data_IF_469688141555
#
_entry.id   IF_469688141555
#
_cell.length_a   1.000
_cell.length_b   1.000
_cell.length_c   1.000
_cell.angle_alpha   90.00
_cell.angle_beta   90.00
_cell.angle_gamma   90.00
#
_symmetry.space_group_name_H-M   'P 1'
#
loop_
_entity.id
_entity.type
_entity.pdbx_description
1 polymer ?
#
# COMPACT_ATOMS: atom_id res chain seq x y z
N UNK A 1 17.11 33.99 19.58
CA UNK A 1 15.73 32.84 19.64
C UNK A 1 15.09 34.00 19.22
N UNK A 2 14.15 33.88 18.08
CA UNK A 2 12.82 34.68 17.73
C UNK A 2 11.99 35.25 18.86
N UNK A 3 11.73 36.60 18.65
CA UNK A 3 10.21 36.75 19.87
C UNK A 3 9.61 35.31 19.84
N UNK A 4 8.65 35.47 20.82
CA UNK A 4 7.41 34.77 21.13
C UNK A 4 6.33 35.41 20.68
N UNK A 5 5.65 34.52 19.91
CA UNK A 5 4.42 34.52 19.23
C UNK A 5 3.33 35.21 20.41
N UNK A 6 2.91 36.41 19.72
CA UNK A 6 1.66 37.40 20.73
C UNK A 6 0.92 36.35 20.57
N UNK A 7 -0.05 36.31 21.36
CA UNK A 7 -1.46 35.26 21.28
C UNK A 7 -2.56 36.17 21.44
N UNK A 8 -3.93 36.18 20.58
CA UNK A 8 -4.98 37.24 20.67
C UNK A 8 -5.94 36.02 22.06
N UNK A 9 -6.62 37.13 22.24
CA UNK A 9 -7.65 36.14 23.11
C UNK A 9 -8.38 35.12 22.77
N UNK A 10 -8.56 34.41 23.22
CA UNK A 10 -8.99 32.92 22.68
C UNK A 10 -11.10 32.70 22.66
N UNK A 11 -11.03 33.15 21.22
CA UNK A 11 -12.06 32.05 20.35
C UNK A 11 -12.09 30.97 20.04
N UNK A 12 -13.52 30.76 19.56
CA UNK A 12 -13.72 29.45 18.71
C UNK A 12 -13.27 29.88 17.57
N UNK A 13 -13.45 30.90 16.94
CA UNK A 13 -13.40 31.07 15.23
C UNK A 13 -11.74 31.81 15.18
N UNK A 14 -10.85 32.03 16.27
CA UNK A 14 -9.26 32.60 16.18
C UNK A 14 -8.64 31.60 16.96
N UNK A 15 -8.87 30.75 17.04
CA UNK A 15 -7.72 29.42 18.13
C UNK A 15 -7.22 28.95 17.02
N UNK A 16 -7.52 28.38 15.79
CA UNK A 16 -6.58 27.76 14.61
C UNK A 16 -5.35 28.99 14.35
N UNK A 17 -5.66 30.38 14.00
CA UNK A 17 -5.02 30.86 13.91
C UNK A 17 -3.63 31.18 15.37
N UNK A 18 -4.12 30.89 16.09
CA UNK A 18 -3.21 31.17 17.76
C UNK A 18 -2.43 29.88 17.30
N UNK A 19 -2.93 28.90 17.31
CA UNK A 19 -2.39 27.75 16.91
C UNK A 19 -1.09 27.76 15.71
N UNK A 20 -1.66 28.23 14.67
CA UNK A 20 -0.53 28.46 13.55
C UNK A 20 0.55 29.43 13.85
N UNK A 21 0.29 30.24 14.39
CA UNK A 21 1.78 31.64 14.91
C UNK A 21 2.45 30.78 15.74
N UNK A 22 1.87 29.98 16.74
CA UNK A 22 2.89 29.33 17.70
C UNK A 22 3.81 28.06 16.79
N UNK A 23 2.92 27.38 15.95
CA UNK A 23 3.72 26.35 14.97
C UNK A 23 4.42 26.82 14.47
N UNK A 24 4.13 27.69 13.46
CA UNK A 24 5.22 28.21 12.88
C UNK A 24 6.87 28.80 13.14
N UNK A 25 6.72 28.73 14.70
CA UNK A 25 8.04 29.33 14.66
C UNK A 25 9.12 28.20 14.54
N UNK A 26 8.95 27.00 14.02
CA UNK A 26 9.93 26.06 13.74
C UNK A 26 10.72 26.91 12.53
N UNK A 27 12.21 26.00 12.44
CA UNK A 27 12.77 26.43 10.95
C UNK A 27 12.59 25.48 10.07
N UNK A 28 12.15 24.41 9.50
CA UNK A 28 11.87 23.83 8.62
C UNK A 28 9.95 24.39 7.80
N UNK A 29 10.47 24.81 6.80
CA UNK A 29 9.22 25.31 6.15
C UNK A 29 8.27 24.32 5.60
N UNK A 30 8.40 23.05 5.46
CA UNK A 30 7.97 21.32 4.90
C UNK A 30 7.06 21.50 6.12
N UNK A 31 7.40 21.38 7.30
CA UNK A 31 6.61 20.69 8.85
C UNK A 31 5.84 22.24 8.71
N UNK A 32 6.46 23.64 8.73
CA UNK A 32 5.27 24.63 9.09
C UNK A 32 3.93 24.19 7.90
N UNK A 33 4.06 23.68 6.60
CA UNK A 33 3.14 23.96 5.80
C UNK A 33 2.35 22.40 6.08
N UNK A 34 3.04 21.47 6.71
CA UNK A 34 1.89 20.30 7.00
C UNK A 34 1.36 20.42 8.44
N UNK A 35 1.89 21.26 9.33
CA UNK A 35 1.48 21.45 10.74
C UNK A 35 -0.15 22.76 10.58
N UNK A 36 0.62 23.37 9.77
CA UNK A 36 -0.55 24.68 9.21
C UNK A 36 -1.66 23.65 8.73
N UNK A 37 -1.81 23.13 7.63
CA UNK A 37 -3.05 22.49 7.13
C UNK A 37 -3.11 21.10 7.77
N UNK A 38 -2.85 20.43 9.14
CA UNK A 38 -3.05 19.74 9.73
C UNK A 38 -4.17 19.67 10.91
N UNK A 39 -3.57 21.15 11.16
CA UNK A 39 -4.12 22.29 12.47
C UNK A 39 -5.46 22.34 11.62
N UNK A 40 -5.83 23.09 10.89
CA UNK A 40 -6.85 23.52 9.59
C UNK A 40 -7.85 22.60 9.28
N UNK A 41 -7.44 21.60 8.65
CA UNK A 41 -8.13 20.75 8.70
C UNK A 41 -8.92 19.75 9.83
N UNK A 42 -8.09 19.67 11.16
CA UNK A 42 -8.65 18.95 11.98
C UNK A 42 -9.45 19.95 12.83
N UNK A 43 -9.46 21.31 13.08
CA UNK A 43 -10.27 22.32 13.35
C UNK A 43 -11.29 22.55 12.77
N UNK A 44 -11.09 22.43 11.48
CA UNK A 44 -12.67 22.92 10.74
C UNK A 44 -13.69 21.71 10.73
N UNK A 45 -12.99 20.09 10.76
CA UNK A 45 -13.76 18.82 11.05
C UNK A 45 -14.56 19.62 12.48
N UNK A 46 -13.53 19.66 13.61
CA UNK A 46 -14.53 20.15 14.89
C UNK A 46 -15.53 21.00 14.56
N UNK A 47 -15.37 22.25 13.79
CA UNK A 47 -16.14 22.95 13.33
C UNK A 47 -17.22 22.58 13.07
N UNK A 48 -17.38 22.14 11.67
CA UNK A 48 -18.21 21.28 10.59
C UNK A 48 -19.28 20.50 11.50
N UNK A 49 -18.98 19.55 12.53
CA UNK A 49 -19.67 18.40 12.69
C UNK A 49 -19.98 19.01 14.07
N UNK A 50 -19.82 20.02 14.30
CA UNK A 50 -20.19 20.87 15.81
C UNK A 50 -20.04 19.44 17.33
N UNK A 51 -18.46 18.86 17.06
CA UNK A 51 -17.97 17.79 18.11
C UNK A 51 -18.12 18.22 19.13
N UNK A 52 -19.13 17.44 19.98
CA UNK A 52 -19.16 17.71 21.19
C UNK A 52 -18.25 17.22 22.05
N UNK A 53 -17.64 16.97 23.37
CA UNK A 53 -17.05 16.84 24.32
C UNK A 53 -17.20 14.99 24.33
N UNK A 54 -18.16 14.38 24.67
CA UNK A 54 -18.29 13.07 24.33
C UNK A 54 -17.86 12.44 23.25
N UNK A 55 -17.97 12.91 22.29
CA UNK A 55 -17.85 12.40 20.91
C UNK A 55 -16.27 12.39 20.93
N UNK A 56 -15.30 13.92 20.73
CA UNK A 56 -13.95 14.29 21.37
C UNK A 56 -13.81 13.07 22.30
N UNK A 57 -13.88 13.03 23.14
CA UNK A 57 -13.16 11.52 24.15
C UNK A 57 -13.24 10.28 23.52
N UNK A 58 -14.52 9.96 22.78
CA UNK A 58 -14.69 8.68 22.02
C UNK A 58 -13.40 8.44 21.35
N UNK A 59 -13.33 9.40 20.73
CA UNK A 59 -12.03 9.51 19.81
C UNK A 59 -11.18 9.28 20.10
N UNK A 60 -10.52 10.10 21.28
CA UNK A 60 -9.28 9.99 22.34
C UNK A 60 -9.00 8.98 22.62
N UNK A 61 -10.32 7.94 23.07
CA UNK A 61 -10.32 6.82 24.01
C UNK A 61 -9.73 5.55 22.08
N UNK A 62 -10.58 5.92 21.34
CA UNK A 62 -10.23 4.90 20.31
C UNK A 62 -8.62 5.39 19.82
N UNK A 63 -8.05 5.79 19.63
CA UNK A 63 -6.42 6.55 19.18
C UNK A 63 -5.92 5.67 20.38
N UNK A 64 -6.16 6.26 21.34
CA UNK A 64 -5.28 5.47 22.70
C UNK A 64 -5.23 4.40 22.34
N UNK A 65 -6.65 3.36 22.17
CA UNK A 65 -6.42 1.94 22.15
C UNK A 65 -5.39 1.56 20.98
N UNK A 66 -5.62 2.31 19.89
CA UNK A 66 -4.82 1.88 18.54
C UNK A 66 -3.61 2.05 18.90
N UNK A 67 -3.19 2.71 19.76
CA UNK A 67 -1.86 3.08 20.01
C UNK A 67 -1.12 1.39 20.53
N UNK A 68 -2.64 1.23 21.96
CA UNK A 68 -1.63 -0.11 23.01
C UNK A 68 -2.17 -0.95 22.07
N UNK A 69 -2.68 -1.29 21.47
CA UNK A 69 -2.78 -2.82 20.55
C UNK A 69 -2.02 -2.99 19.54
N UNK A 70 -0.92 -1.73 19.44
CA UNK A 70 -0.03 -1.76 18.33
C UNK A 70 1.56 -2.16 18.59
N UNK A 71 2.54 -3.29 17.90
CA UNK A 71 3.19 -3.85 18.56
C UNK A 71 4.29 -3.84 17.46
N UNK A 72 5.12 -4.65 17.35
CA UNK A 72 7.18 -5.04 15.92
C UNK A 72 6.12 -5.45 15.55
N UNK A 73 5.34 -6.49 15.50
CA UNK A 73 4.37 -7.36 14.29
C UNK A 73 3.04 -7.11 14.30
N UNK A 74 2.89 -6.00 14.49
CA UNK A 74 1.06 -5.25 14.62
C UNK A 74 1.18 -3.79 14.31
N UNK A 75 0.70 -3.55 13.20
CA UNK A 75 1.14 -1.90 13.37
C UNK A 75 -0.76 -1.43 12.78
N UNK A 76 -1.20 -1.19 14.19
CA UNK A 76 -2.98 -0.65 14.19
C UNK A 76 -3.04 0.51 13.52
N UNK A 77 -1.98 1.48 13.93
CA UNK A 77 -2.15 2.85 13.02
C UNK A 77 -2.18 2.43 11.43
N UNK A 78 -0.98 1.80 11.22
CA UNK A 78 -0.85 1.31 9.64
C UNK A 78 -2.54 1.11 9.31
N UNK A 79 -3.42 0.15 9.73
CA UNK A 79 -4.31 -0.70 9.55
C UNK A 79 -5.20 0.44 9.74
N UNK A 80 -5.58 1.71 10.62
CA UNK A 80 -6.13 2.41 10.56
C UNK A 80 -6.30 3.28 9.44
N UNK A 81 -5.04 3.58 8.83
CA UNK A 81 -4.51 4.49 7.42
C UNK A 81 -5.17 3.94 6.43
N UNK A 82 -5.15 2.42 6.42
CA UNK A 82 -5.36 1.28 5.21
C UNK A 82 -7.19 1.70 5.33
N UNK A 83 -7.59 1.50 6.35
CA UNK A 83 -9.15 1.37 5.90
C UNK A 83 -9.70 2.09 5.92
N UNK A 84 -8.99 3.82 6.12
CA UNK A 84 -9.64 5.07 6.26
C UNK A 84 -9.10 5.68 4.36
N UNK A 85 -8.14 4.77 3.50
CA UNK A 85 -7.78 4.88 2.44
C UNK A 85 -6.87 6.15 2.13
N UNK A 86 -5.95 5.97 3.73
CA UNK A 86 -5.15 7.32 3.46
C UNK A 86 -3.69 6.41 2.72
N UNK A 87 -3.61 5.19 3.17
CA UNK A 87 -2.34 4.15 2.80
C UNK A 87 -2.64 4.28 1.06
N UNK A 88 -3.15 3.93 0.76
CA UNK A 88 -3.40 4.17 -1.31
C UNK A 88 -3.33 5.63 -1.33
N UNK A 89 -3.74 6.52 -1.00
CA UNK A 89 -3.68 7.67 -1.52
C UNK A 89 -2.46 8.17 -1.16
N UNK A 90 -1.96 7.91 -0.24
CA UNK A 90 -0.18 8.38 -0.10
C UNK A 90 0.58 7.77 -1.06
N UNK A 91 0.70 6.83 -1.38
CA UNK A 91 1.03 5.89 -1.92
C UNK A 91 1.25 6.56 -3.93
N UNK A 92 -0.37 6.65 -4.45
CA UNK A 92 -0.88 6.98 -5.37
C UNK A 92 -0.21 8.24 -5.53
N UNK A 93 0.46 9.22 -4.72
CA UNK A 93 0.75 10.91 -4.61
C UNK A 93 2.11 10.35 -4.48
N UNK A 94 2.96 9.48 -4.32
CA UNK A 94 4.33 9.15 -4.25
C UNK A 94 4.95 8.60 -5.02
N UNK A 95 4.28 8.17 -5.85
CA UNK A 95 4.44 6.54 -6.76
C UNK A 95 3.44 6.82 -7.76
N UNK A 96 3.44 7.74 -8.51
CA UNK A 96 2.72 8.24 -9.62
C UNK A 96 3.01 7.46 -11.21
N UNK A 97 1.98 6.44 -11.77
CA UNK A 97 2.46 5.72 -12.46
C UNK A 97 2.05 6.66 -13.86
N UNK A 98 3.23 6.78 -14.92
CA UNK A 98 2.33 6.71 -16.07
C UNK A 98 1.48 6.13 -17.02
N UNK A 99 0.66 6.46 -17.70
CA UNK A 99 -0.71 5.23 -18.66
C UNK A 99 0.42 4.39 -19.14
N UNK A 100 0.22 2.99 -18.72
CA UNK A 100 0.75 2.08 -19.77
C UNK A 100 1.56 1.47 -18.70
N UNK A 101 1.85 1.81 -17.45
CA UNK A 101 2.84 1.22 -16.90
C UNK A 101 1.76 0.47 -15.78
N UNK A 102 2.78 -0.42 -14.80
CA UNK A 102 1.52 -1.15 -14.26
C UNK A 102 1.33 -0.14 -12.90
N UNK A 103 0.42 -0.63 -12.26
CA UNK A 103 -0.07 0.44 -11.33
C UNK A 103 0.83 0.00 -10.24
N UNK A 104 0.53 0.55 -8.82
CA UNK A 104 1.08 0.55 -7.67
C UNK A 104 0.07 0.43 -7.06
N UNK A 105 0.35 -0.17 -5.66
CA UNK A 105 -1.09 -0.28 -4.55
C UNK A 105 -0.11 -0.45 -3.21
N UNK A 106 -1.29 -0.33 -2.08
CA UNK A 106 -0.60 -0.45 -0.38
C UNK A 106 0.15 -1.72 -0.23
N UNK A 107 1.06 -1.69 0.21
CA UNK A 107 2.35 -2.78 0.53
C UNK A 107 1.79 -4.03 1.22
N UNK A 108 0.91 -3.58 2.56
CA UNK A 108 0.40 -4.31 3.57
C UNK A 108 1.49 -4.42 4.81
N UNK A 109 1.18 -4.89 5.99
CA UNK A 109 1.76 -4.77 6.90
C UNK A 109 2.85 -5.96 7.36
N UNK A 110 2.67 -7.20 6.19
CA UNK A 110 2.98 -8.56 6.39
C UNK A 110 3.95 -9.00 5.29
N UNK A 111 4.98 -7.94 4.85
CA UNK A 111 6.59 -7.37 3.97
C UNK A 111 7.42 -8.08 5.16
N UNK A 112 8.39 -8.51 5.19
CA UNK A 112 9.85 -9.18 5.57
C UNK A 112 11.51 -9.25 4.69
N UNK A 113 12.03 -9.01 5.18
CA UNK A 113 13.67 -9.28 4.99
C UNK A 113 13.67 -10.58 5.15
N UNK A 114 12.39 -11.15 5.06
CA UNK A 114 13.35 -12.87 5.09
C UNK A 114 13.21 -13.83 4.19
N UNK A 115 12.35 -13.30 2.85
CA UNK A 115 12.59 -14.20 1.92
C UNK A 115 13.93 -14.21 1.36
N UNK A 116 13.77 -15.98 0.58
CA UNK A 116 15.41 -16.21 0.29
C UNK A 116 15.34 -16.04 -1.05
N UNK A 117 16.15 -15.76 -1.74
CA UNK A 117 16.77 -16.23 -2.90
C UNK A 117 16.67 -17.28 -3.54
N UNK A 118 15.58 -17.45 -4.78
CA UNK A 118 14.86 -18.45 -5.43
C UNK A 118 15.32 -18.91 -7.14
N UNK A 119 15.82 -19.96 -7.16
CA UNK A 119 15.83 -20.03 -8.90
C UNK A 119 14.33 -20.46 -9.13
N UNK A 120 14.21 -19.90 -10.79
CA UNK A 120 13.37 -19.54 -11.44
C UNK A 120 12.45 -21.36 -11.25
N UNK A 121 10.95 -21.29 -11.07
CA UNK A 121 10.21 -22.32 -10.98
C UNK A 121 10.12 -23.07 -9.65
N UNK A 122 10.91 -22.19 -8.49
CA UNK A 122 11.26 -22.65 -6.74
C UNK A 122 9.57 -22.91 -6.47
N UNK A 123 9.01 -23.65 -5.81
CA UNK A 123 7.90 -23.37 -4.87
C UNK A 123 7.88 -22.33 -3.72
N UNK A 124 6.84 -21.67 -3.54
CA UNK A 124 7.11 -20.62 -2.95
C UNK A 124 5.86 -20.79 -1.52
N UNK A 125 5.05 -21.92 -1.52
CA UNK A 125 4.26 -22.13 -0.63
C UNK A 125 3.99 -23.51 0.01
N UNK A 126 4.53 -24.02 1.06
CA UNK A 126 4.59 -25.34 1.56
C UNK A 126 2.94 -26.20 2.06
N UNK A 127 2.39 -25.13 1.96
CA UNK A 127 0.72 -25.36 2.89
C UNK A 127 0.10 -26.69 1.64
N UNK A 128 0.18 -27.64 2.35
CA UNK A 128 -0.25 -29.19 1.71
C UNK A 128 -1.97 -28.80 1.57
N UNK A 129 -2.73 -27.56 1.89
CA UNK A 129 -4.24 -27.32 1.69
C UNK A 129 -4.17 -26.71 0.51
N UNK A 130 -2.94 -25.75 0.10
CA UNK A 130 -3.21 -25.34 -0.93
C UNK A 130 -3.74 -25.19 -2.55
N UNK A 131 -4.65 -24.81 -3.75
CA UNK A 131 -4.92 -25.61 -4.56
C UNK A 131 -3.14 -24.50 -5.75
N UNK A 132 -2.69 -25.57 -6.50
CA UNK A 132 -1.36 -25.42 -6.89
C UNK A 132 -1.24 -24.45 -7.91
N UNK A 133 -0.43 -23.49 -8.11
CA UNK A 133 -0.80 -22.49 -8.74
C UNK A 133 0.62 -22.27 -9.82
N UNK A 134 0.44 -22.18 -10.76
CA UNK A 134 1.75 -21.62 -11.65
C UNK A 134 1.82 -19.97 -12.00
N UNK A 135 2.59 -19.46 -11.66
CA UNK A 135 2.75 -17.98 -12.17
C UNK A 135 3.70 -17.53 -13.64
N UNK A 136 3.25 -16.89 -14.47
CA UNK A 136 4.21 -16.78 -15.61
C UNK A 136 4.40 -15.29 -15.47
N UNK A 137 5.49 -14.84 -15.37
CA UNK A 137 5.57 -13.24 -15.70
C UNK A 137 6.67 -12.80 -16.04
N UNK A 138 6.34 -11.46 -16.73
CA UNK A 138 7.65 -10.63 -17.83
C UNK A 138 7.25 -9.26 -17.06
N UNK A 139 8.83 -8.80 -17.34
CA UNK A 139 9.09 -7.39 -17.04
C UNK A 139 9.92 -6.79 -18.25
N UNK A 140 9.31 -5.42 -18.18
CA UNK A 140 9.15 -4.47 -19.50
C UNK A 140 9.70 -3.66 -19.37
N UNK A 141 10.25 -2.59 -20.11
CA UNK A 141 10.25 -0.96 -19.36
C UNK A 141 8.83 -0.84 -20.23
N UNK A 142 8.98 1.37 -20.09
CA UNK A 142 7.73 1.45 -20.94
C UNK A 142 7.79 1.75 -22.71
N UNK A 143 8.97 0.95 -22.82
CA UNK A 143 9.16 1.16 -24.11
C UNK A 143 9.10 -0.65 -24.72
N UNK A 144 8.75 -1.61 -23.77
CA UNK A 144 8.47 -2.88 -24.04
C UNK A 144 9.93 -3.04 -24.48
N UNK A 145 10.74 -2.78 -23.84
CA UNK A 145 12.45 -3.71 -24.15
C UNK A 145 12.15 -4.77 -22.38
N UNK A 146 12.93 -6.15 -22.62
CA UNK A 146 13.23 -7.00 -21.16
C UNK A 146 13.78 -6.21 -20.36
N UNK A 147 13.59 -6.23 -18.54
CA UNK A 147 14.42 -6.12 -17.81
C UNK A 147 14.74 -7.22 -17.47
N UNK A 148 16.31 -7.60 -17.75
CA UNK A 148 16.91 -8.76 -17.14
C UNK A 148 18.02 -8.30 -15.49
N UNK A 149 17.95 -9.25 -15.23
CA UNK A 149 18.63 -9.32 -13.54
C UNK A 149 17.73 -8.57 -12.60
N UNK A 150 16.68 -8.67 -12.43
CA UNK A 150 15.73 -7.65 -11.88
C UNK A 150 15.03 -8.10 -10.67
N UNK A 151 15.30 -8.28 -9.25
CA UNK A 151 14.93 -8.91 -8.10
C UNK A 151 13.44 -8.63 -8.22
N UNK A 152 12.62 -9.63 -7.74
CA UNK A 152 11.07 -9.44 -7.79
C UNK A 152 10.95 -10.53 -5.96
N UNK A 153 10.42 -9.59 -5.08
CA UNK A 153 10.00 -9.98 -4.12
C UNK A 153 8.18 -10.06 -4.21
N UNK A 154 8.57 -11.38 -3.59
CA UNK A 154 6.64 -11.85 -3.65
C UNK A 154 6.43 -12.81 -2.57
N UNK A 155 5.10 -12.54 -2.34
CA UNK A 155 4.60 -13.24 -0.86
C UNK A 155 2.88 -13.27 -1.20
N UNK A 156 2.78 -13.86 -0.47
CA UNK A 156 0.82 -14.67 -0.36
C UNK A 156 0.67 -15.06 0.78
N UNK A 157 -0.57 -15.40 1.11
CA UNK A 157 -1.19 -16.18 1.94
C UNK A 157 -0.64 -17.34 1.94
N UNK A 158 -1.19 -18.18 3.54
CA UNK A 158 -1.50 -19.65 3.00
C UNK A 158 -3.07 -19.69 2.56
N UNK A 159 -3.84 -21.26 2.12
CA UNK A 159 -4.81 -21.38 1.87
C UNK A 159 -6.02 -21.06 2.84
N UNK A 160 -5.80 -20.57 4.30
CA UNK A 160 -6.13 -20.32 5.57
C UNK A 160 -6.43 -18.83 5.29
N UNK A 161 -5.64 -17.91 4.65
CA UNK A 161 -5.80 -16.27 4.76
C UNK A 161 -4.88 -15.94 5.62
N UNK A 162 -3.73 -16.74 6.19
CA UNK A 162 -2.73 -16.35 6.86
C UNK A 162 -0.70 -15.91 5.91
N UNK A 163 -0.14 -14.83 6.30
CA UNK A 163 1.04 -14.78 5.87
C UNK A 163 1.72 -15.69 7.03
N UNK A 164 2.85 -16.70 6.71
CA UNK A 164 3.61 -17.27 7.36
C UNK A 164 4.40 -16.60 8.85
N UNK A 165 4.22 -15.24 9.08
CA UNK A 165 4.36 -14.49 9.91
C UNK A 165 3.37 -14.04 11.18
N UNK A 166 2.06 -14.57 10.87
CA UNK A 166 0.90 -14.09 11.74
C UNK A 166 1.19 -15.56 12.65
N UNK A 167 1.50 -16.81 12.03
CA UNK A 167 2.00 -18.25 12.90
C UNK A 167 3.06 -18.07 14.03
N UNK A 168 2.70 -18.44 15.21
CA UNK A 168 3.63 -18.37 16.64
C UNK A 168 4.88 -19.50 16.08
N UNK A 169 3.94 -20.63 15.48
CA UNK A 169 4.99 -21.76 15.94
C UNK A 169 5.84 -21.80 14.03
N UNK A 170 5.78 -20.72 13.13
CA UNK A 170 6.62 -20.68 12.36
C UNK A 170 8.05 -21.36 12.20
N UNK A 171 8.37 -21.93 11.34
CA UNK A 171 9.99 -22.37 11.83
C UNK A 171 10.78 -21.53 10.52
N UNK A 172 10.11 -20.66 9.58
CA UNK A 172 11.02 -20.07 8.73
C UNK A 172 10.37 -19.51 7.65
N UNK A 173 10.00 -18.45 6.70
CA UNK A 173 9.94 -18.17 5.73
C UNK A 173 8.97 -19.21 4.54
N UNK A 174 7.92 -18.67 4.67
CA UNK A 174 7.04 -19.58 3.83
C UNK A 174 5.74 -18.68 2.85
N UNK A 175 5.44 -19.14 1.71
CA UNK A 175 5.07 -18.08 1.18
C UNK A 175 5.55 -17.44 0.45
N UNK A 176 6.83 -17.07 0.49
CA UNK A 176 7.63 -15.72 0.06
C UNK A 176 8.80 -16.23 -0.90
N UNK A 177 9.26 -15.35 -1.89
CA UNK A 177 10.48 -15.78 -2.33
C UNK A 177 11.21 -14.62 -2.95
N UNK A 178 12.50 -14.22 -3.14
CA UNK A 178 12.98 -13.57 -4.51
C UNK A 178 14.29 -13.99 -5.32
N UNK A 179 12.85 -13.63 -6.30
CA UNK A 179 12.90 -14.41 -7.49
C UNK A 179 14.00 -13.37 -8.60
N UNK A 180 14.66 -13.77 -9.95
CA UNK A 180 15.36 -12.75 -11.11
C UNK A 180 14.89 -12.93 -12.20
N UNK A 181 15.03 -11.86 -12.81
CA UNK A 181 14.53 -12.18 -14.20
C UNK A 181 15.18 -12.49 -15.09
N UNK A 182 15.14 -13.24 -15.84
CA UNK A 182 16.30 -13.53 -17.19
C UNK A 182 16.37 -12.70 -17.84
N UNK A 183 17.11 -13.44 -19.34
CA UNK A 183 17.47 -11.99 -20.51
C UNK A 183 16.68 -11.49 -21.18
N UNK A 184 15.30 -12.43 -21.38
CA UNK A 184 13.70 -12.11 -21.47
C UNK A 184 13.10 -11.15 -21.03
N UNK A 185 13.36 -11.09 -19.79
CA UNK A 185 12.97 -10.37 -18.54
C UNK A 185 12.04 -11.04 -17.91
N UNK A 186 12.10 -12.64 -18.07
CA UNK A 186 10.55 -13.28 -17.83
C UNK A 186 10.90 -14.08 -16.02
N UNK A 187 10.27 -13.93 -15.27
CA UNK A 187 10.40 -14.80 -14.50
C UNK A 187 9.00 -15.55 -14.27
N UNK A 188 9.61 -16.56 -13.16
CA UNK A 188 8.33 -17.76 -12.85
C UNK A 188 8.32 -18.65 -11.97
N UNK A 189 7.51 -18.79 -10.93
CA UNK A 189 7.44 -19.55 -9.69
C UNK A 189 6.33 -20.32 -9.75
N UNK A 190 6.09 -21.50 -8.72
CA UNK A 190 5.07 -22.47 -8.10
C UNK A 190 4.53 -21.46 -6.73
N UNK A 191 3.13 -21.55 -6.90
CA UNK A 191 2.86 -20.66 -6.03
C UNK A 191 1.39 -22.51 -5.45
N UNK A 192 0.40 -20.99 -4.17
CA UNK A 192 -1.02 -21.22 -4.05
C UNK A 192 -2.09 -20.44 -4.53
N UNK A 193 -3.09 -21.29 -5.18
CA UNK A 193 -4.16 -19.84 -5.87
C UNK A 193 -4.50 -18.92 -4.65
N UNK A 194 -4.43 -17.79 -4.47
CA UNK A 194 -4.67 -17.14 -3.07
C UNK A 194 -6.07 -16.53 -3.10
N UNK A 195 -6.03 -16.74 -1.32
CA UNK A 195 -7.19 -17.05 -0.80
C UNK A 195 -7.81 -15.66 -0.34
N UNK A 196 -9.24 -15.01 -0.88
CA UNK A 196 -9.39 -14.01 0.31
C UNK A 196 -9.26 -13.93 2.37
N UNK A 197 -8.93 -13.01 2.66
CA UNK A 197 -8.83 -12.87 4.68
C UNK A 197 -8.67 -12.07 4.75
N UNK A 198 -9.53 -11.76 5.87
CA UNK A 198 -9.83 -10.97 6.66
C UNK A 198 -8.52 -9.94 7.46
N UNK A 199 -8.46 -8.83 7.42
CA UNK A 199 -7.27 -8.03 7.87
C UNK A 199 -7.92 -8.27 9.55
N UNK A 200 -6.50 -7.73 10.40
CA UNK A 200 -7.19 -8.23 11.86
C UNK A 200 -8.14 -6.83 12.02
N UNK A 201 -9.07 -8.07 12.75
CA UNK A 201 -9.99 -7.31 13.09
C UNK A 201 -10.49 -7.39 14.63
N UNK A 202 -10.22 -7.61 15.33
CA UNK A 202 -10.12 -7.91 16.71
C UNK A 202 -9.50 -6.41 17.45
N UNK A 203 -9.28 -5.86 16.91
CA UNK A 203 -9.23 -4.55 17.81
C UNK A 203 -9.74 -3.21 17.38
N UNK A 204 -9.36 -1.90 17.81
CA UNK A 204 -10.46 -1.15 17.55
C UNK A 204 -10.43 -0.99 15.98
N UNK A 205 -9.71 -0.94 15.12
CA UNK A 205 -10.03 -0.90 13.74
C UNK A 205 -11.36 -2.12 13.62
N UNK A 206 -11.17 -2.85 13.49
CA UNK A 206 -11.80 -3.72 13.69
C UNK A 206 -13.35 -3.39 14.34
N UNK A 207 -13.90 -2.66 15.75
CA UNK A 207 -14.53 -2.45 16.19
C UNK A 207 -15.09 -1.31 15.23
N UNK A 208 -14.59 -0.14 14.30
CA UNK A 208 -14.95 0.41 13.60
C UNK A 208 -15.40 -0.32 12.65
N UNK A 209 -15.10 -0.94 11.66
CA UNK A 209 -15.36 -1.43 10.77
C UNK A 209 -17.05 -2.20 10.96
N UNK A 210 -17.30 -2.86 12.30
CA UNK A 210 -18.05 -3.40 12.85
C UNK A 210 -19.25 -2.09 12.60
N UNK A 211 -19.08 -1.12 13.53
CA UNK A 211 -19.77 0.23 13.73
C UNK A 211 -20.51 0.51 12.19
N UNK A 212 -19.19 0.74 11.26
CA UNK A 212 -19.66 1.36 9.56
C UNK A 212 -20.42 0.18 8.84
N UNK A 213 -20.86 -1.27 9.41
CA UNK A 213 -21.26 -2.16 9.15
C UNK A 213 -20.41 -2.13 7.68
N UNK A 214 -19.04 -2.27 7.89
CA UNK A 214 -18.05 -2.67 6.55
C UNK A 214 -17.63 -4.37 7.15
N UNK A 215 -17.38 -5.39 6.26
CA UNK A 215 -16.59 -6.53 6.21
C UNK A 215 -14.85 -6.34 6.70
N UNK A 216 -14.17 -7.00 6.90
CA UNK A 216 -12.52 -6.94 6.97
C UNK A 216 -11.92 -7.61 5.73
N UNK A 217 -12.73 -8.34 5.28
CA UNK A 217 -12.41 -8.94 3.97
C UNK A 217 -11.08 -8.16 3.05
N UNK A 218 -10.29 -8.82 2.41
CA UNK A 218 -9.59 -8.35 1.34
C UNK A 218 -9.62 -9.58 0.13
N UNK A 219 -9.68 -9.32 -0.91
CA UNK A 219 -9.83 -10.57 -1.81
C UNK A 219 -8.59 -11.14 -2.12
N UNK A 220 -8.39 -12.45 -2.62
CA UNK A 220 -6.78 -13.19 -3.14
C UNK A 220 -6.29 -12.57 -3.53
N UNK A 221 -5.42 -12.22 -3.06
CA UNK A 221 -3.88 -11.40 -3.93
C UNK A 221 -2.47 -12.10 -3.64
N UNK A 222 -1.77 -11.85 -4.45
CA UNK A 222 -0.33 -12.03 -4.61
C UNK A 222 0.26 -10.58 -4.50
N UNK A 223 1.37 -10.23 -3.33
CA UNK A 223 2.23 -9.12 -3.77
C UNK A 223 3.72 -9.61 -4.62
N UNK A 224 4.20 -8.35 -5.22
CA UNK A 224 5.15 -8.27 -5.68
C UNK A 224 5.87 -6.98 -5.53
N UNK A 225 7.06 -6.92 -5.24
CA UNK A 225 8.13 -5.78 -4.77
C UNK A 225 9.03 -5.67 -5.93
N UNK A 226 9.38 -4.76 -7.17
CA UNK A 226 10.63 -4.81 -7.57
C UNK A 226 11.85 -4.31 -6.71
N UNK A 227 12.99 -4.25 -7.04
CA UNK A 227 14.29 -3.72 -6.39
C UNK A 227 14.32 -2.22 -7.13
N UNK A 228 12.96 -1.94 -7.15
CA UNK A 228 13.80 -0.52 -7.92
C UNK A 228 12.16 0.47 -6.94
N UNK A 229 12.29 1.67 -5.99
CA UNK A 229 11.28 2.02 -5.30
C UNK A 229 10.20 1.62 -6.10
N UNK A 230 9.27 0.62 -5.61
CA UNK A 230 7.72 0.97 -6.30
C UNK A 230 6.62 -0.52 -5.70
N UNK A 231 6.08 -0.44 -5.32
CA UNK A 231 4.95 -1.72 -5.05
C UNK A 231 4.00 -2.25 -6.02
N UNK A 232 3.84 -3.03 -6.95
CA UNK A 232 2.79 -3.48 -7.70
C UNK A 232 2.04 -4.80 -7.25
N UNK A 233 0.83 -5.00 -6.52
CA UNK A 233 0.33 -6.38 -6.28
C UNK A 233 -0.38 -7.02 -7.38
N UNK A 234 -0.37 -8.10 -7.02
CA UNK A 234 -1.48 -8.78 -8.82
C UNK A 234 -2.85 -9.23 -7.57
N UNK A 235 -4.01 -8.53 -7.59
CA UNK A 235 -5.28 -9.60 -7.29
C UNK A 235 -6.10 -10.10 -8.36
N UNK A 236 -6.24 -11.66 -7.92
CA UNK A 236 -6.86 -12.74 -8.63
C UNK A 236 -8.69 -12.28 -8.76
N UNK A 237 -8.85 -12.10 -9.96
CA UNK A 237 -9.91 -12.38 -9.97
C UNK A 237 -11.36 -13.41 -9.97
N UNK A 238 -12.45 -13.21 -9.84
CA UNK A 238 -13.56 -13.85 -9.46
C UNK A 238 -13.43 -13.61 -8.12
N UNK A 239 -13.06 -13.03 -6.82
CA UNK A 239 -13.33 -13.20 -6.02
C UNK A 239 -14.14 -12.31 -5.11
N UNK A 240 -15.27 -12.29 -4.52
CA UNK A 240 -16.15 -11.69 -3.86
C UNK A 240 -15.80 -10.54 -3.46
N UNK A 241 -14.95 -10.10 -2.61
CA UNK A 241 -14.67 -9.03 -2.24
C UNK A 241 -13.62 -7.87 -2.90
N UNK A 242 -13.47 -8.28 -4.47
CA UNK A 242 -12.54 -7.40 -5.38
C UNK A 242 -13.56 -6.33 -5.39
N UNK A 243 -14.82 -6.08 -5.39
CA UNK A 243 -15.10 -3.95 -5.49
C UNK A 243 -15.47 -3.82 -4.32
N UNK A 244 -14.91 -4.02 -3.24
CA UNK A 244 -15.29 -3.99 -1.73
C UNK A 244 -13.96 -4.24 -0.72
N UNK A 245 -12.88 -4.25 -1.38
CA UNK A 245 -11.63 -4.32 -0.57
C UNK A 245 -11.38 -3.78 0.74
N UNK A 246 -11.57 -3.97 2.05
CA UNK A 246 -11.55 -3.34 3.26
C UNK A 246 -10.55 -2.44 3.24
N UNK A 247 -9.21 -2.49 2.57
CA UNK A 247 -8.29 -1.70 2.92
C UNK A 247 -8.32 -0.40 1.38
N UNK A 248 -9.08 -0.84 0.36
CA UNK A 248 -9.11 -0.13 -0.94
C UNK A 248 -7.96 -0.52 -1.91
N UNK A 249 -7.28 -1.43 -2.23
CA UNK A 249 -6.42 -1.80 -2.66
C UNK A 249 -6.55 -2.51 -4.44
N UNK A 250 -7.61 -2.36 -4.19
CA UNK A 250 -7.74 -2.71 -6.08
C UNK A 250 -8.37 -2.13 -6.96
N UNK A 251 -7.44 -2.33 -7.81
CA UNK A 251 -7.07 -1.43 -9.44
C UNK A 251 -7.57 -2.59 -10.44
N UNK A 252 -8.84 -2.13 -11.31
CA UNK A 252 -8.95 -3.30 -12.46
C UNK A 252 -8.38 -3.43 -13.25
N UNK A 253 -6.80 -2.74 -13.56
CA UNK A 253 -5.69 -2.97 -14.33
C UNK A 253 -4.80 -3.90 -13.39
N UNK A 254 -5.11 -4.48 -12.41
CA UNK A 254 -4.50 -5.14 -11.11
C UNK A 254 -5.07 -6.60 -11.45
N UNK A 255 -6.69 -6.66 -11.60
CA UNK A 255 -7.18 -8.08 -11.60
C UNK A 255 -6.91 -8.50 -12.67
N UNK A 256 -6.44 -10.14 -12.10
CA UNK A 256 -6.12 -11.19 -13.73
C UNK A 256 -6.75 -12.73 -13.02
N UNK A 257 -7.11 -13.20 -14.17
CA UNK A 257 -7.92 -14.28 -14.30
C UNK A 257 -7.07 -15.57 -14.05
N UNK A 258 -7.70 -16.17 -12.88
CA UNK A 258 -6.54 -17.16 -12.49
C UNK A 258 -7.25 -18.26 -13.93
N UNK A 259 -6.58 -18.58 -14.81
CA UNK A 259 -6.84 -19.89 -16.23
C UNK A 259 -6.65 -20.98 -14.95
N UNK A 260 -6.73 -21.61 -16.50
CA UNK A 260 -5.94 -23.37 -16.98
C UNK A 260 -4.94 -23.56 -17.31
N UNK A 261 -4.09 -24.46 -17.00
CA UNK A 261 -2.91 -25.19 -17.94
C UNK A 261 -3.69 -25.85 -19.09
N UNK A 262 -3.61 -25.69 -20.17
CA UNK A 262 -4.90 -26.68 -21.63
C UNK A 262 -3.88 -27.11 -22.50
N UNK A 263 -2.76 -26.83 -22.07
CA UNK A 263 -1.75 -27.20 -23.14
C UNK A 263 -0.61 -28.40 -22.68
N UNK A 264 -0.19 -29.86 -23.07
CA UNK A 264 0.77 -30.86 -22.71
C UNK A 264 2.40 -30.16 -22.94
N UNK A 265 2.36 -29.28 -23.84
CA UNK A 265 3.88 -28.42 -23.93
C UNK A 265 4.21 -27.85 -22.88
N UNK A 266 3.33 -27.37 -22.17
CA UNK A 266 2.88 -26.03 -21.80
C UNK A 266 3.69 -26.75 -19.96
N UNK A 267 2.45 -27.67 -19.67
CA UNK A 267 2.59 -28.14 -18.54
C UNK A 267 3.67 -29.26 -18.31
N UNK A 268 4.76 -29.86 -19.62
CA UNK A 268 5.74 -30.35 -19.08
C UNK A 268 6.81 -29.25 -19.33
N UNK A 269 6.80 -28.44 -20.05
CA UNK A 269 7.85 -27.41 -19.90
C UNK A 269 7.97 -26.72 -18.56
N UNK A 270 7.13 -26.38 -17.36
CA UNK A 270 7.33 -26.31 -16.43
C UNK A 270 7.05 -27.26 -15.51
N UNK A 271 6.60 -28.13 -15.90
CA UNK A 271 6.58 -29.71 -14.42
C UNK A 271 5.14 -29.28 -13.76
N UNK A 272 4.25 -29.10 -14.47
CA UNK A 272 3.20 -28.68 -13.38
C UNK A 272 2.17 -29.84 -14.37
N UNK A 273 0.87 -30.75 -13.57
CA UNK A 273 -0.04 -30.81 -14.41
C UNK A 273 -1.17 -30.44 -15.03
N UNK A 274 -1.59 -31.05 -16.20
CA UNK A 274 -2.32 -30.49 -16.90
C UNK A 274 -3.87 -30.14 -16.38
N UNK A 275 -4.40 -29.22 -16.52
CA UNK A 275 -5.61 -28.48 -15.77
C UNK A 275 -5.20 -27.67 -14.51
N UNK A 276 -3.53 -27.85 -13.92
CA UNK A 276 -3.32 -26.54 -12.57
C UNK A 276 -3.98 -25.04 -12.79
N UNK A 277 -3.56 -24.66 -12.10
CA UNK A 277 -4.25 -23.05 -12.02
C UNK A 277 -3.22 -22.54 -12.51
N UNK A 278 -3.36 -21.58 -13.07
CA UNK A 278 -2.14 -20.46 -13.86
C UNK A 278 -2.80 -18.79 -13.95
N UNK A 279 -1.76 -18.26 -13.40
CA UNK A 279 -1.61 -16.97 -13.93
C UNK A 279 -0.39 -16.29 -14.81
N UNK A 280 -1.23 -15.31 -15.64
CA UNK A 280 0.12 -15.16 -16.92
C UNK A 280 0.10 -13.42 -16.35
N UNK A 281 1.15 -12.95 -16.17
CA UNK A 281 1.06 -11.61 -16.22
C UNK A 281 2.08 -10.76 -16.81
N UNK A 282 2.12 -8.87 -17.33
CA UNK A 282 3.12 -8.50 -18.06
C UNK A 282 3.23 -7.20 -17.08
N UNK A 283 4.71 -7.43 -16.11
CA UNK A 283 4.67 -5.96 -15.53
C UNK A 283 5.58 -5.29 -16.49
N UNK A 284 5.11 -3.89 -16.57
CA UNK A 284 5.19 -2.72 -17.01
C UNK A 284 6.03 -1.53 -16.13
N UNK A 285 7.25 -1.64 -16.05
CA UNK A 285 8.14 -0.93 -15.00
C UNK A 285 8.64 0.46 -15.50
N UNK A 286 8.43 1.39 -14.40
CA UNK A 286 8.90 2.92 -15.15
C UNK A 286 10.57 3.10 -14.46
N UNK A 287 11.21 4.19 -14.95
CA UNK A 287 12.17 4.34 -14.58
C UNK A 287 12.16 5.76 -13.29
N UNK A 288 13.07 5.38 -12.76
CA UNK A 288 12.93 6.30 -11.04
C UNK A 288 12.92 8.00 -11.61
N UNK A 289 13.90 8.73 -12.52
CA UNK A 289 13.74 9.47 -13.09
C UNK A 289 12.49 9.85 -13.69
N UNK A 290 11.87 9.17 -14.54
CA UNK A 290 10.34 9.73 -15.35
C UNK A 290 9.54 9.42 -14.11
N UNK A 291 9.09 8.44 -13.32
CA UNK A 291 8.44 8.71 -11.53
C UNK A 291 8.58 9.35 -10.95
N UNK A 292 10.12 10.27 -10.80
CA UNK A 292 10.17 11.48 -10.13
C UNK A 292 9.77 12.72 -10.67
N UNK A 293 10.29 12.75 -12.03
CA UNK A 293 9.07 13.64 -12.49
C UNK A 293 8.17 13.99 -13.10
N UNK A 294 6.84 12.69 -13.19
CA UNK A 294 5.94 12.34 -12.94
C UNK A 294 5.36 12.94 -12.06
N UNK A 295 6.05 12.78 -10.23
CA UNK A 295 5.70 12.94 -9.02
C UNK A 295 5.78 14.63 -8.94
N UNK A 296 6.90 15.21 -9.71
CA UNK A 296 7.34 16.70 -9.36
C UNK A 296 6.18 17.52 -10.36
N UNK A 297 5.76 16.92 -11.61
CA UNK A 297 4.79 17.71 -12.38
C UNK A 297 3.47 17.52 -11.72
N UNK A 298 2.86 16.69 -11.06
CA UNK A 298 1.80 16.68 -10.49
C UNK A 298 1.70 17.81 -9.39
N UNK A 299 2.43 17.69 -8.31
CA UNK A 299 3.03 18.13 -7.36
C UNK A 299 2.73 19.88 -8.09
N UNK A 300 3.23 20.25 -8.81
CA UNK A 300 3.36 21.43 -9.68
C UNK A 300 1.50 22.00 -10.04
N UNK A 301 0.94 21.04 -10.76
CA UNK A 301 -0.39 21.06 -10.99
C UNK A 301 -1.37 21.54 -9.30
N UNK A 302 -1.18 20.48 -8.38
CA UNK A 302 -1.98 20.66 -7.33
C UNK A 302 -1.42 21.89 -6.98
N UNK A 303 -0.57 22.27 -6.54
CA UNK A 303 -0.25 23.58 -5.46
C UNK A 303 -0.37 24.72 -6.82
N UNK A 304 -0.59 24.70 -8.08
CA UNK A 304 -0.76 25.89 -8.79
C UNK A 304 -2.79 25.89 -8.96
N UNK A 305 -3.10 24.80 -8.06
CA UNK A 305 -4.49 24.54 -8.18
C UNK A 305 -4.95 25.65 -6.74
N UNK A 306 -4.04 25.74 -5.64
CA UNK A 306 -4.17 26.14 -4.78
C UNK A 306 -4.07 27.76 -4.61
N UNK A 307 -4.06 28.18 -5.81
CA UNK A 307 -3.61 29.50 -6.00
C UNK A 307 -2.41 30.75 -5.24
N UNK A 308 -1.63 29.55 -4.18
CA UNK A 308 -0.09 30.25 -3.36
C UNK A 308 1.19 30.08 -4.49
N UNK A 309 1.99 30.95 -4.07
CA UNK A 309 3.16 30.67 -4.62
C UNK A 309 3.94 29.72 -3.72
N UNK A 310 5.08 28.90 -4.38
CA UNK A 310 5.21 27.84 -3.55
C UNK A 310 6.64 27.43 -4.36
N UNK A 311 7.80 26.92 -3.61
CA UNK A 311 9.08 26.43 -4.26
C UNK A 311 9.39 25.07 -3.60
N UNK A 312 10.57 24.31 -4.27
CA UNK A 312 10.37 22.73 -4.09
C UNK A 312 11.62 23.11 -2.86
N UNK A 313 11.67 22.01 -1.76
CA UNK A 313 12.76 21.94 -0.86
C UNK A 313 12.56 20.77 -0.77
N UNK A 314 14.03 19.80 -1.30
CA UNK A 314 14.21 18.34 -1.68
C UNK A 314 13.11 17.64 -1.92
N UNK A 315 12.98 18.49 -3.29
CA UNK A 315 11.68 17.68 -4.10
C UNK A 315 10.17 17.56 -3.54
N UNK A 316 9.78 18.13 -2.77
CA UNK A 316 8.76 18.75 -2.16
C UNK A 316 8.22 19.87 -2.06
N UNK A 317 7.04 19.78 -2.87
CA UNK A 317 6.42 21.07 -2.56
C UNK A 317 6.14 22.04 -1.18
N UNK A 318 6.59 23.13 -1.07
CA UNK A 318 6.35 23.92 0.08
C UNK A 318 5.97 25.44 -0.37
N UNK A 319 3.87 25.66 -0.61
CA UNK A 319 3.85 26.76 -0.45
C UNK A 319 4.24 27.67 0.59
N UNK A 320 3.93 29.06 -0.08
CA UNK A 320 3.89 29.50 0.97
C UNK A 320 2.57 29.62 1.61
N UNK A 321 3.53 29.70 3.31
CA UNK A 321 1.83 29.86 4.81
C UNK A 321 1.89 31.80 4.77
N UNK A 322 0.59 31.35 5.08
CA UNK A 322 0.23 33.03 6.01
C UNK A 322 1.08 33.09 7.51
#
# INVERSE_FOLDING_TARGET
MAAPASLKDLTIENITENVHAINSQCSSLRLKYIMERTVTHLHDLARETRLTTDEWMTAIQFLTQVGQISSDVRQEFILLSDVLGLSLLVDSIDHPKPKGSTEGTVLGPFHTHEAEDSSAGSLISHDPDGEPLLVLCTLKDTNGRPIPGAKVDVWETDSKGFYDVQHEDRSGPDGRAILTSDEDGRFWFRAIVPVPYPIPHDGPVGKLLEVLNRHPYRPGHMHFMFKKDGYDPLITQDDPYESTDAVFGVKDSLVVPIKKVEDEELADKYGVKLGSALITYDFVLVQDEAAALLRRKKAEEAMAGMGRKFRFIDNLPVPDVD
#
